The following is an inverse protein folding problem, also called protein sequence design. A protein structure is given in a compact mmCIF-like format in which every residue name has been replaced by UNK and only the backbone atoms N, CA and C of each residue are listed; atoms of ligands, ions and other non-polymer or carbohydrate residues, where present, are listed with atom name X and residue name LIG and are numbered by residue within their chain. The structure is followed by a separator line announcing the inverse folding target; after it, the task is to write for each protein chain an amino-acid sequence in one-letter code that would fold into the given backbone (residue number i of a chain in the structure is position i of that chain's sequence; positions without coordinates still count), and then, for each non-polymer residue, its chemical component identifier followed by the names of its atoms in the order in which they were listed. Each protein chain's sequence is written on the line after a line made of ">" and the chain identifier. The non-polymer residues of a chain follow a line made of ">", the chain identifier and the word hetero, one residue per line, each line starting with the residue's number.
data_IF_679226666673
#
_entry.id   IF_679226666673
#
_cell.length_a   1.000
_cell.length_b   1.000
_cell.length_c   1.000
_cell.angle_alpha   90.00
_cell.angle_beta   90.00
_cell.angle_gamma   90.00
#
_symmetry.space_group_name_H-M   'P 1'
#
loop_
_entity.id
_entity.type
_entity.pdbx_description
1 polymer ?
#
# COMPACT_ATOMS: atom_id res chain seq x y z
N UNK A 1 9.08 7.22 12.46
CA UNK A 1 8.90 5.75 12.06
C UNK A 1 7.51 5.20 12.46
N UNK A 2 6.04 5.21 11.89
CA UNK A 2 4.89 4.82 12.36
C UNK A 2 4.55 4.03 13.87
N UNK A 3 5.87 2.81 13.73
CA UNK A 3 5.79 1.47 14.11
C UNK A 3 7.32 1.76 15.50
N UNK A 4 7.83 2.91 15.75
CA UNK A 4 9.09 2.67 16.70
C UNK A 4 8.41 2.78 18.27
N UNK A 5 7.12 3.75 18.58
CA UNK A 5 6.97 3.54 19.69
C UNK A 5 6.43 1.97 20.38
N UNK A 6 6.39 1.18 19.72
CA UNK A 6 6.17 -0.30 19.98
C UNK A 6 7.18 -1.03 20.55
N UNK A 7 8.52 -0.61 20.82
CA UNK A 7 9.95 -1.17 21.58
C UNK A 7 9.63 -0.91 22.81
N UNK A 8 10.44 -1.55 22.89
CA UNK A 8 10.85 -1.14 25.07
C UNK A 8 12.35 -0.38 24.62
N UNK A 9 13.00 -0.19 23.66
CA UNK A 9 14.24 0.87 23.79
C UNK A 9 13.75 2.16 22.78
N UNK A 10 12.40 2.07 22.82
CA UNK A 10 11.86 3.69 22.21
C UNK A 10 12.07 3.74 20.75
N UNK A 11 12.33 2.47 19.91
CA UNK A 11 12.86 2.17 18.76
C UNK A 11 14.69 2.82 18.50
N UNK A 12 15.50 2.77 19.68
CA UNK A 12 16.66 3.19 19.16
C UNK A 12 17.20 2.43 18.62
N UNK A 13 17.12 1.12 18.55
CA UNK A 13 18.25 -0.11 17.48
C UNK A 13 17.99 0.06 16.22
N UNK A 14 16.38 0.56 16.00
CA UNK A 14 15.80 0.68 14.78
C UNK A 14 16.34 1.78 13.99
N UNK A 15 16.71 2.97 14.83
CA UNK A 15 17.02 4.05 13.92
C UNK A 15 18.46 3.43 13.96
N UNK A 16 19.03 3.47 14.79
CA UNK A 16 20.73 3.08 14.23
C UNK A 16 21.05 2.12 13.13
N UNK A 17 19.99 0.92 13.11
CA UNK A 17 19.92 0.14 11.82
C UNK A 17 19.62 0.93 10.51
N UNK A 18 18.66 1.64 10.50
CA UNK A 18 18.60 3.01 9.38
C UNK A 18 19.83 3.79 9.37
N UNK A 19 20.03 4.38 10.30
CA UNK A 19 21.17 5.38 10.27
C UNK A 19 22.73 4.76 9.55
N UNK A 20 22.77 3.22 10.08
CA UNK A 20 24.03 2.47 9.84
C UNK A 20 23.88 1.71 8.17
N UNK A 21 22.77 1.64 7.79
CA UNK A 21 22.28 1.38 6.28
C UNK A 21 22.41 2.91 5.23
N UNK A 22 21.98 3.64 5.91
CA UNK A 22 21.92 5.26 5.02
C UNK A 22 23.48 5.76 5.02
N UNK A 23 24.20 5.04 5.91
CA UNK A 23 25.64 5.26 5.21
C UNK A 23 26.07 4.63 4.08
N UNK A 24 25.51 3.61 3.83
CA UNK A 24 26.04 3.40 2.18
C UNK A 24 24.87 2.93 1.03
N UNK A 25 23.36 3.54 1.72
CA UNK A 25 22.15 3.64 0.63
C UNK A 25 21.39 4.72 0.88
N UNK A 26 20.89 5.45 0.14
CA UNK A 26 19.69 5.80 0.33
C UNK A 26 18.50 5.46 0.30
N UNK A 27 17.62 5.78 1.75
CA UNK A 27 17.27 4.85 1.91
C UNK A 27 15.83 4.89 0.65
N UNK A 28 15.17 6.33 0.50
CA UNK A 28 14.56 7.10 -0.53
C UNK A 28 14.52 6.06 -1.65
N UNK A 29 15.39 5.73 -2.24
CA UNK A 29 15.75 4.81 -3.80
C UNK A 29 14.42 3.98 -3.75
N UNK A 30 14.25 3.26 -2.37
CA UNK A 30 13.78 2.18 -1.98
C UNK A 30 11.96 2.21 -2.10
N UNK A 31 11.69 3.54 -1.85
CA UNK A 31 10.49 4.00 -1.69
C UNK A 31 9.48 3.73 -3.02
N UNK A 32 8.50 3.03 -2.94
CA UNK A 32 7.66 3.35 -4.05
C UNK A 32 7.01 4.22 -4.77
N UNK A 33 7.11 5.18 -3.75
CA UNK A 33 6.13 6.75 -3.65
C UNK A 33 6.71 7.90 -4.71
N UNK A 34 8.35 7.36 -4.77
CA UNK A 34 9.35 7.84 -5.47
C UNK A 34 9.06 7.82 -6.94
N UNK A 35 8.25 6.73 -7.59
CA UNK A 35 8.28 6.17 -9.03
C UNK A 35 7.36 5.91 -9.09
N UNK A 36 6.25 6.47 -8.85
CA UNK A 36 4.75 6.72 -9.50
C UNK A 36 4.81 6.83 -10.81
N UNK A 37 5.44 7.18 -11.58
CA UNK A 37 5.52 7.86 -12.91
C UNK A 37 5.83 6.78 -13.54
N UNK A 38 6.44 5.80 -13.65
CA UNK A 38 7.00 4.49 -14.34
C UNK A 38 6.02 3.12 -14.43
N UNK A 39 5.27 3.86 -13.71
CA UNK A 39 4.45 2.19 -13.87
C UNK A 39 3.13 3.10 -14.85
N UNK A 40 3.16 1.67 -15.64
CA UNK A 40 2.56 1.76 -17.07
C UNK A 40 1.08 0.64 -17.13
N UNK A 41 1.07 0.08 -16.00
CA UNK A 41 -0.34 -0.51 -16.41
C UNK A 41 -0.91 -0.23 -15.28
N UNK A 42 -2.28 -0.87 -15.54
CA UNK A 42 -3.32 -1.00 -15.24
C UNK A 42 -3.54 -1.35 -13.36
N UNK A 43 -3.96 -0.53 -12.55
CA UNK A 43 -3.93 -0.55 -10.94
C UNK A 43 -5.07 -1.12 -10.30
N UNK A 44 -5.37 -1.94 -9.83
CA UNK A 44 -6.74 -2.20 -9.03
C UNK A 44 -6.40 -2.28 -7.36
N UNK A 45 -6.94 -1.65 -6.01
CA UNK A 45 -6.15 -1.62 -5.06
C UNK A 45 -7.42 -2.04 -4.13
N UNK A 46 -7.10 -2.75 -3.26
CA UNK A 46 -8.16 -2.88 -2.22
C UNK A 46 -7.94 -3.23 -1.04
N UNK A 47 -8.33 -1.84 0.04
CA UNK A 47 -8.37 -1.74 1.40
C UNK A 47 -9.67 -2.12 2.02
N UNK A 48 -9.53 -2.76 3.48
CA UNK A 48 -10.06 -2.90 4.46
C UNK A 48 -10.15 -1.54 5.49
N UNK A 49 -11.12 -1.03 6.19
CA UNK A 49 -11.08 0.13 6.70
C UNK A 49 -10.66 0.22 8.18
N UNK A 50 -10.90 -1.39 8.50
CA UNK A 50 -10.08 -1.60 10.52
C UNK A 50 -9.24 -2.25 9.93
N UNK A 51 -8.19 -2.02 9.03
CA UNK A 51 -6.79 -2.49 8.82
C UNK A 51 -5.77 -1.69 9.93
N UNK A 52 -5.41 -2.37 10.96
CA UNK A 52 -4.75 -1.89 11.94
C UNK A 52 -3.01 -1.84 11.59
N UNK A 53 -2.88 -2.88 10.64
CA UNK A 53 -1.90 -3.00 10.33
C UNK A 53 -1.37 -2.23 9.03
N UNK A 54 -2.06 -2.01 8.16
CA UNK A 54 -2.05 -0.73 6.64
C UNK A 54 -3.41 0.20 6.68
N UNK A 55 -2.92 1.43 7.70
CA UNK A 55 -4.13 2.16 7.93
C UNK A 55 -4.45 3.11 6.67
N UNK A 56 -5.88 2.85 6.26
CA UNK A 56 -6.62 3.22 4.39
C UNK A 56 -5.75 4.68 4.02
N UNK A 57 -5.56 5.57 5.05
CA UNK A 57 -4.88 6.78 4.52
C UNK A 57 -3.64 6.88 3.93
N UNK A 58 -2.82 5.61 3.83
CA UNK A 58 -2.06 5.32 2.94
C UNK A 58 -2.03 4.92 1.75
N UNK A 59 -2.98 4.01 1.29
CA UNK A 59 -3.73 4.09 0.15
C UNK A 59 -4.40 4.88 -0.62
N UNK A 60 -5.34 5.53 0.45
CA UNK A 60 -5.48 6.98 0.12
C UNK A 60 -4.82 7.97 -0.67
N UNK A 61 -3.14 8.29 0.17
CA UNK A 61 -2.21 8.73 -0.20
C UNK A 61 -1.87 8.43 -1.20
N UNK A 62 -1.24 7.30 -1.73
CA UNK A 62 -0.93 6.23 -2.75
C UNK A 62 -2.11 6.74 -4.40
N UNK A 63 -3.13 6.58 -4.14
CA UNK A 63 -4.39 6.54 -5.20
C UNK A 63 -3.86 8.11 -5.29
N UNK A 64 -3.96 9.47 -4.74
CA UNK A 64 -3.91 10.28 -5.36
C UNK A 64 -2.51 10.90 -5.96
N UNK A 65 -1.64 10.12 -5.18
CA UNK A 65 -0.38 10.13 -5.85
C UNK A 65 -0.21 9.92 -7.35
N UNK A 66 -1.19 8.65 -7.81
CA UNK A 66 -1.23 7.99 -8.95
C UNK A 66 -1.99 8.82 -10.09
N UNK A 67 -3.44 9.24 -9.56
CA UNK A 67 -4.03 10.45 -10.10
C UNK A 67 -3.37 11.67 -10.57
N UNK A 68 -2.46 12.24 -9.78
CA UNK A 68 -1.81 13.22 -9.84
C UNK A 68 -0.64 12.91 -11.60
N UNK A 69 -0.19 11.78 -11.25
CA UNK A 69 0.31 11.04 -12.38
C UNK A 69 -0.39 10.88 -13.65
N UNK A 70 -1.86 10.91 -13.33
CA UNK A 70 -2.94 10.67 -14.52
C UNK A 70 -2.34 8.86 -15.25
N UNK A 71 -2.29 8.07 -14.12
CA UNK A 71 -2.13 7.04 -14.07
C UNK A 71 -3.83 6.37 -13.58
N UNK A 72 -4.23 5.58 -14.35
CA UNK A 72 -5.91 4.74 -14.04
C UNK A 72 -5.32 3.98 -13.01
N UNK A 73 -6.37 4.06 -12.02
CA UNK A 73 -6.70 3.28 -10.52
C UNK A 73 -7.93 2.62 -10.56
N UNK A 74 -8.09 1.59 -9.91
CA UNK A 74 -9.35 1.24 -9.84
C UNK A 74 -9.11 0.99 -8.14
N UNK A 75 -9.84 2.42 -7.26
CA UNK A 75 -9.77 1.65 -5.81
C UNK A 75 -11.17 1.62 -4.80
N UNK A 76 -10.78 0.25 -4.14
CA UNK A 76 -12.06 -0.31 -3.38
C UNK A 76 -11.97 -0.37 -1.96
N UNK A 77 -12.45 0.26 -0.97
CA UNK A 77 -12.39 0.58 0.48
C UNK A 77 -13.80 -0.58 0.68
N UNK A 78 -13.21 -1.37 2.05
CA UNK A 78 -14.12 -2.35 2.30
C UNK A 78 -14.42 -1.66 3.76
N UNK A 79 -15.71 -0.71 4.42
CA UNK A 79 -16.52 -0.70 5.72
C UNK A 79 -16.07 -1.93 6.85
N UNK A 80 -15.34 -1.38 7.33
CA UNK A 80 -15.27 -2.27 8.72
C UNK A 80 -14.09 -3.84 8.28
N UNK A 81 -13.72 -3.97 7.59
CA UNK A 81 -13.02 -5.11 7.11
C UNK A 81 -11.78 -4.50 7.47
N UNK A 82 -11.00 -5.87 7.65
CA UNK A 82 -9.91 -6.53 8.42
C UNK A 82 -7.99 -6.35 7.38
N UNK A 83 -7.40 -6.69 7.81
CA UNK A 83 -6.11 -6.49 6.75
C UNK A 83 -6.14 -8.24 5.86
N UNK A 84 -7.01 -9.11 6.22
CA UNK A 84 -6.94 -10.39 6.33
C UNK A 84 -8.57 -10.14 4.72
N UNK A 85 -9.56 -9.45 4.97
CA UNK A 85 -10.45 -9.05 4.75
C UNK A 85 -11.73 -10.11 4.81
N UNK A 86 -11.53 -10.36 6.49
CA UNK A 86 -12.17 -11.73 7.04
C UNK A 86 -13.56 -11.84 7.71
N UNK A 87 -13.83 -10.15 7.23
CA UNK A 87 -15.03 -9.96 8.09
C UNK A 87 -16.55 -9.43 6.75
N UNK A 88 -16.28 -10.46 5.67
CA UNK A 88 -17.66 -10.66 4.66
C UNK A 88 -17.19 -10.31 3.19
N UNK A 89 -15.92 -9.36 2.91
CA UNK A 89 -15.81 -8.65 2.04
C UNK A 89 -14.88 -9.87 0.96
N UNK A 90 -14.42 -10.47 1.06
CA UNK A 90 -12.96 -11.70 0.10
C UNK A 90 -14.14 -11.53 -0.94
N UNK A 91 -15.20 -12.19 -0.64
CA UNK A 91 -16.08 -13.25 -2.21
C UNK A 91 -15.78 -11.56 -2.98
N UNK A 92 -16.13 -10.34 -2.58
CA UNK A 92 -16.57 -8.95 -3.79
C UNK A 92 -14.80 -9.29 -3.78
N UNK A 93 -14.06 -9.17 -3.02
CA UNK A 93 -12.43 -8.73 -3.48
C UNK A 93 -12.25 -9.59 -4.61
N UNK A 94 -12.56 -10.67 -4.17
CA UNK A 94 -11.68 -11.90 -5.24
C UNK A 94 -12.55 -12.09 -6.48
N UNK A 95 -14.09 -11.18 -6.64
CA UNK A 95 -14.99 -10.90 -7.69
C UNK A 95 -14.25 -10.22 -9.08
N UNK A 96 -14.35 -9.08 -8.15
CA UNK A 96 -13.53 -7.87 -8.46
C UNK A 96 -12.25 -8.04 -9.13
N UNK A 97 -11.05 -8.67 -8.46
CA UNK A 97 -9.81 -9.17 -9.07
C UNK A 97 -10.01 -9.90 -10.20
N UNK A 98 -10.73 -11.07 -10.15
CA UNK A 98 -11.12 -11.78 -11.85
C UNK A 98 -11.12 -11.28 -12.45
N UNK A 99 -12.06 -10.17 -12.66
CA UNK A 99 -12.89 -9.14 -13.65
C UNK A 99 -11.85 -8.03 -14.32
N UNK A 100 -11.32 -7.45 -12.83
CA UNK A 100 -10.03 -7.06 -13.64
C UNK A 100 -9.45 -7.59 -14.22
N UNK A 101 -8.59 -8.91 -14.05
CA UNK A 101 -8.04 -9.28 -15.27
C UNK A 101 -8.05 -9.74 -16.13
N UNK A 102 -9.39 -10.21 -16.71
CA UNK A 102 -10.33 -10.53 -17.62
C UNK A 102 -10.34 -9.33 -17.97
N UNK A 103 -10.53 -8.19 -17.45
CA UNK A 103 -10.63 -6.86 -18.80
C UNK A 103 -9.06 -6.59 -19.00
N UNK A 104 -8.55 -6.25 -18.18
CA UNK A 104 -7.07 -5.77 -18.66
C UNK A 104 -6.21 -6.60 -18.66
N UNK A 105 -5.93 -8.12 -19.14
CA UNK A 105 -4.79 -8.82 -19.26
C UNK A 105 -4.79 -10.15 -19.66
N UNK A 106 -6.59 -10.16 -20.15
CA UNK A 106 -6.74 -11.47 -21.01
C UNK A 106 -6.38 -10.81 -22.71
N UNK A 107 -5.80 -11.20 -23.26
CA UNK A 107 -5.35 -11.36 -24.61
C UNK A 107 -5.61 -12.43 -25.39
#
# INVERSE_FOLDING_TARGET
>A
LYYTDEFDDNGRALRKVVSDFENNYESEKYSLSNYLSWIKAPIQLHQGSADEAVPQRWSDSFVKGLEKEKINIEYFTYPGDDHNFSNGSWGAVMERTVGFYRTNFNK
#
